data_IF_982843212404
#
_entry.id   IF_982843212404
#
_cell.length_a   1.000
_cell.length_b   1.000
_cell.length_c   1.000
_cell.angle_alpha   90.00
_cell.angle_beta   90.00
_cell.angle_gamma   90.00
#
_symmetry.space_group_name_H-M   'P 1'
#
loop_
_entity.id
_entity.type
_entity.pdbx_description
1 polymer ?
#
# COMPACT_ATOMS: atom_id res chain seq x y z
N UNK A 1 -40.74 6.71 -2.22
CA UNK A 1 -40.89 5.82 -0.64
C UNK A 1 -39.25 5.42 -0.33
N UNK A 2 -39.27 4.31 -1.04
CA UNK A 2 -38.20 3.43 -0.92
C UNK A 2 -37.11 3.64 -0.79
N UNK A 3 -36.26 4.75 -2.25
CA UNK A 3 -34.73 5.25 -1.96
C UNK A 3 -34.47 5.71 -0.69
N UNK A 4 -35.36 6.07 0.17
CA UNK A 4 -35.25 7.21 1.46
C UNK A 4 -35.32 5.84 2.34
N UNK A 5 -35.91 4.96 2.37
CA UNK A 5 -36.02 3.89 3.58
C UNK A 5 -34.66 3.14 3.43
N UNK A 6 -34.20 2.87 2.14
CA UNK A 6 -32.79 2.22 1.87
C UNK A 6 -31.31 3.45 2.23
N UNK A 7 -31.57 4.70 2.01
CA UNK A 7 -30.48 5.78 2.67
C UNK A 7 -30.73 5.55 4.38
N UNK A 8 -31.71 5.45 4.56
CA UNK A 8 -31.96 5.50 6.54
C UNK A 8 -31.47 3.83 6.70
N UNK A 9 -31.48 2.94 6.08
CA UNK A 9 -31.20 1.52 6.87
C UNK A 9 -29.39 1.35 6.60
N UNK A 10 -28.77 2.07 5.04
CA UNK A 10 -27.95 2.47 5.10
C UNK A 10 -27.16 3.35 6.06
N UNK A 11 -27.72 4.26 6.82
CA UNK A 11 -27.27 4.93 7.63
C UNK A 11 -27.31 4.54 9.20
N UNK A 12 -28.27 3.81 9.17
CA UNK A 12 -28.40 2.97 10.21
C UNK A 12 -27.83 1.86 10.72
N UNK A 13 -27.29 1.05 9.62
CA UNK A 13 -26.50 0.07 9.42
C UNK A 13 -24.59 0.72 9.61
N UNK A 14 -24.02 1.54 8.78
CA UNK A 14 -23.22 2.62 9.18
C UNK A 14 -22.94 2.83 10.28
N UNK A 15 -23.90 2.87 11.41
CA UNK A 15 -23.78 4.22 12.77
C UNK A 15 -23.87 2.70 13.82
N UNK A 16 -24.53 1.67 13.36
CA UNK A 16 -24.31 0.55 14.62
C UNK A 16 -23.20 0.19 14.15
N UNK A 17 -22.12 -0.50 13.17
CA UNK A 17 -21.43 -0.51 12.22
C UNK A 17 -19.77 0.16 13.13
N UNK A 18 -20.21 1.52 13.15
CA UNK A 18 -19.25 2.47 13.96
C UNK A 18 -19.26 2.64 15.33
N UNK A 19 -20.22 1.92 15.87
CA UNK A 19 -20.48 1.35 17.47
C UNK A 19 -20.11 0.21 17.84
N UNK A 20 -19.82 -0.64 16.46
CA UNK A 20 -19.31 -2.06 16.99
C UNK A 20 -17.36 -2.07 16.73
N UNK A 21 -16.99 -1.42 18.14
CA UNK A 21 -15.48 -1.46 17.61
C UNK A 21 -15.42 -2.66 17.31
N UNK A 22 -15.22 -3.45 17.84
CA UNK A 22 -14.37 -4.38 18.10
C UNK A 22 -14.71 -5.57 17.16
N UNK A 23 -15.87 -5.18 15.66
CA UNK A 23 -15.83 -6.16 14.41
C UNK A 23 -15.26 -5.41 13.44
N UNK A 24 -14.86 -4.44 13.19
CA UNK A 24 -14.36 -3.54 12.39
C UNK A 24 -12.94 -3.97 11.61
N UNK A 25 -12.24 -4.28 12.67
CA UNK A 25 -10.73 -5.11 12.10
C UNK A 25 -11.29 -6.19 11.17
N UNK A 26 -12.09 -7.20 11.43
CA UNK A 26 -12.18 -8.35 10.83
C UNK A 26 -12.71 -8.06 9.84
N UNK A 27 -13.96 -7.25 9.73
CA UNK A 27 -15.05 -7.35 8.58
C UNK A 27 -14.23 -6.56 7.40
N UNK A 28 -13.42 -5.26 7.76
CA UNK A 28 -12.28 -5.13 7.04
C UNK A 28 -11.57 -5.41 5.99
N UNK A 29 -10.64 -6.21 6.77
CA UNK A 29 -9.74 -7.63 6.05
C UNK A 29 -10.75 -7.97 5.00
N UNK A 30 -11.79 -8.72 5.54
CA UNK A 30 -12.74 -9.17 4.52
C UNK A 30 -13.00 -8.58 3.26
N UNK A 31 -13.54 -6.88 3.62
CA UNK A 31 -13.59 -6.44 2.68
C UNK A 31 -12.42 -5.97 1.33
N UNK A 32 -11.58 -5.86 2.17
CA UNK A 32 -9.70 -5.84 1.54
C UNK A 32 -9.75 -6.68 0.34
N UNK A 33 -10.12 -8.16 1.08
CA UNK A 33 -10.15 -9.79 -0.09
C UNK A 33 -11.06 -9.49 -1.01
N UNK A 34 -12.61 -8.94 -0.72
CA UNK A 34 -13.30 -9.03 -1.84
C UNK A 34 -13.26 -7.83 -2.59
N UNK A 35 -12.90 -6.94 -1.87
CA UNK A 35 -12.13 -5.73 -3.21
C UNK A 35 -10.91 -6.15 -4.56
N UNK A 36 -10.53 -6.83 -3.80
CA UNK A 36 -8.99 -7.59 -4.44
C UNK A 36 -9.95 -8.29 -5.54
N UNK A 37 -10.56 -8.98 -5.38
CA UNK A 37 -11.18 -9.85 -6.13
C UNK A 37 -11.94 -9.77 -7.61
N UNK A 38 -13.15 -8.31 -6.78
CA UNK A 38 -13.47 -7.80 -7.91
C UNK A 38 -12.50 -6.87 -8.94
N UNK A 39 -11.67 -6.13 -8.46
CA UNK A 39 -10.42 -5.07 -9.29
C UNK A 39 -9.95 -6.59 -10.07
N UNK A 40 -9.45 -7.95 -9.99
CA UNK A 40 -9.42 -9.02 -10.39
C UNK A 40 -10.07 -9.12 -11.80
N UNK A 41 -11.46 -9.56 -11.61
CA UNK A 41 -12.60 -9.52 -12.38
C UNK A 41 -12.67 -8.54 -13.59
N UNK A 42 -13.24 -7.38 -13.09
CA UNK A 42 -13.00 -6.16 -13.67
C UNK A 42 -12.22 -5.80 -14.82
N UNK A 43 -10.94 -5.96 -14.25
CA UNK A 43 -10.00 -5.71 -14.76
C UNK A 43 -9.18 -6.87 -16.23
N UNK A 44 -10.06 -8.00 -15.93
CA UNK A 44 -9.61 -9.40 -17.13
C UNK A 44 -10.72 -9.21 -17.93
N UNK A 45 -11.97 -8.05 -17.84
CA UNK A 45 -13.15 -7.80 -18.56
C UNK A 45 -12.54 -6.45 -19.63
N UNK A 46 -12.03 -5.94 -18.27
CA UNK A 46 -12.24 -4.37 -19.13
C UNK A 46 -10.44 -4.50 -20.51
N UNK A 47 -9.85 -5.21 -19.78
CA UNK A 47 -8.67 -5.70 -20.42
C UNK A 47 -8.39 -6.11 -21.96
N UNK A 48 -9.61 -7.13 -21.65
CA UNK A 48 -10.08 -7.49 -22.85
C UNK A 48 -10.62 -6.92 -24.07
N UNK A 49 -11.42 -6.15 -23.46
CA UNK A 49 -11.82 -4.98 -24.61
C UNK A 49 -11.09 -4.01 -24.74
N UNK A 50 -10.04 -3.30 -24.46
CA UNK A 50 -9.44 -1.99 -24.35
C UNK A 50 -8.10 -1.91 -24.56
N UNK A 51 -7.24 -3.19 -24.19
CA UNK A 51 -5.34 -3.59 -24.79
C UNK A 51 -5.46 -4.39 -25.56
N UNK A 52 -5.19 -4.33 -26.99
CA UNK A 52 -5.33 -4.90 -27.84
C UNK A 52 -3.89 -5.65 -27.81
N UNK A 53 -3.44 -5.48 -26.70
CA UNK A 53 -1.95 -6.73 -26.55
C UNK A 53 -2.33 -8.06 -25.74
N UNK A 54 -3.49 -7.72 -25.03
CA UNK A 54 -3.78 -8.55 -23.75
C UNK A 54 -4.28 -9.70 -24.41
N UNK A 55 -4.99 -9.81 -25.71
CA UNK A 55 -5.29 -11.08 -25.83
C UNK A 55 -4.03 -11.80 -26.16
N UNK A 56 -3.20 -11.38 -26.87
CA UNK A 56 -1.49 -12.03 -27.06
C UNK A 56 -0.77 -12.35 -25.70
N UNK A 57 -1.37 -12.26 -24.43
CA UNK A 57 -0.59 -12.38 -23.17
C UNK A 57 -0.67 -13.91 -23.15
N UNK A 58 0.38 -14.64 -22.61
CA UNK A 58 0.12 -15.88 -22.16
C UNK A 58 -0.88 -16.07 -20.51
N UNK A 59 -1.23 -16.99 -20.17
CA UNK A 59 -2.23 -17.51 -19.09
C UNK A 59 -1.43 -16.09 -17.92
N UNK A 60 -0.12 -17.15 -17.69
CA UNK A 60 0.73 -16.27 -16.52
C UNK A 60 0.69 -14.80 -16.50
N UNK A 61 1.13 -14.42 -17.68
CA UNK A 61 1.16 -12.67 -18.10
C UNK A 61 -0.14 -11.92 -17.67
N UNK A 62 -1.33 -13.05 -18.15
CA UNK A 62 -2.76 -12.01 -17.41
C UNK A 62 -2.95 -12.58 -16.17
N UNK A 63 -2.56 -13.32 -15.74
CA UNK A 63 -2.29 -13.42 -13.86
C UNK A 63 -1.64 -12.39 -13.55
N UNK A 64 -0.42 -12.27 -13.71
CA UNK A 64 0.55 -10.30 -13.68
C UNK A 64 0.00 -9.43 -13.90
N UNK A 65 -0.61 -9.33 -15.03
CA UNK A 65 -1.42 -8.38 -15.69
C UNK A 65 -2.40 -7.95 -14.77
N UNK A 66 -3.39 -8.74 -14.03
CA UNK A 66 -4.48 -8.36 -13.68
C UNK A 66 -4.09 -8.43 -11.86
N UNK A 67 -3.07 -8.85 -11.49
CA UNK A 67 -2.58 -8.81 -9.66
C UNK A 67 -1.98 -7.30 -9.95
N UNK A 68 -1.11 -6.91 -10.69
CA UNK A 68 -0.63 -5.93 -10.88
C UNK A 68 -1.74 -4.69 -10.96
N UNK A 69 -2.86 -4.98 -11.32
CA UNK A 69 -4.01 -3.93 -11.54
C UNK A 69 -4.33 -3.65 -9.88
N UNK A 70 -4.45 -4.77 -9.26
CA UNK A 70 -5.56 -4.61 -7.67
C UNK A 70 -3.88 -4.02 -6.88
N UNK A 71 -2.65 -4.36 -6.88
CA UNK A 71 -1.71 -3.32 -6.34
C UNK A 71 -1.62 -2.36 -6.40
N UNK A 72 -2.30 -1.92 -8.01
CA UNK A 72 -1.88 -0.24 -8.58
C UNK A 72 -3.92 0.50 -7.63
N UNK A 73 -4.49 -0.34 -7.60
CA UNK A 73 -5.56 0.20 -7.05
C UNK A 73 -5.87 0.61 -5.52
N UNK A 74 -5.03 -0.32 -5.15
CA UNK A 74 -4.88 -0.42 -3.80
C UNK A 74 -3.43 0.72 -3.12
N UNK A 75 -2.62 0.45 -3.99
CA UNK A 75 -1.79 1.79 -3.51
C UNK A 75 -1.89 2.83 -3.99
N UNK A 76 -3.31 3.04 -4.51
CA UNK A 76 -3.80 4.35 -4.99
C UNK A 76 -4.82 5.59 -3.57
N UNK A 77 -5.25 3.90 -3.04
CA UNK A 77 -6.49 4.10 -2.35
C UNK A 77 -5.49 4.65 -0.17
N UNK A 78 -4.49 3.60 -0.33
CA UNK A 78 -4.15 3.33 0.44
C UNK A 78 -3.06 4.93 0.90
N UNK A 79 -2.19 5.41 -0.24
CA UNK A 79 -1.33 6.29 -0.54
C UNK A 79 -2.62 7.72 -0.01
N UNK A 80 -3.48 7.66 -0.44
CA UNK A 80 -4.41 8.66 -0.22
C UNK A 80 -4.70 8.92 1.24
N UNK A 81 -5.64 7.19 1.73
CA UNK A 81 -5.38 7.18 3.11
C UNK A 81 -4.92 7.94 4.09
N UNK A 82 -3.53 7.88 4.03
CA UNK A 82 -2.40 7.69 4.64
C UNK A 82 -2.07 9.31 4.79
N UNK A 83 -1.84 9.81 3.52
CA UNK A 83 -1.58 10.95 3.59
C UNK A 83 -2.30 12.45 4.16
N UNK A 84 -4.09 11.42 3.89
CA UNK A 84 -5.04 12.48 4.74
C UNK A 84 -4.87 12.09 6.28
N UNK A 85 -4.47 10.78 6.39
CA UNK A 85 -4.56 10.48 8.03
C UNK A 85 -3.45 11.23 9.00
N UNK A 86 -1.89 11.25 8.08
CA UNK A 86 -0.98 12.06 8.51
C UNK A 86 -0.32 13.37 8.57
N UNK A 87 -0.99 14.16 7.71
CA UNK A 87 -0.84 15.45 7.52
C UNK A 87 -2.00 16.23 6.95
N UNK A 88 -3.42 15.61 6.97
CA UNK A 88 -4.40 16.44 6.66
C UNK A 88 -5.44 16.65 7.98
N UNK A 89 -5.67 15.28 8.02
CA UNK A 89 -6.20 15.12 9.59
C UNK A 89 -5.94 15.51 11.03
N UNK A 90 -6.65 15.62 11.91
CA UNK A 90 -6.74 16.10 13.30
C UNK A 90 -6.02 15.00 13.75
N UNK A 91 -6.06 13.82 13.41
CA UNK A 91 -5.86 12.19 14.03
C UNK A 91 -4.63 12.41 14.90
N UNK A 92 -3.41 13.16 13.87
CA UNK A 92 -2.33 13.02 14.32
C UNK A 92 -1.35 14.15 14.39
N UNK A 93 -2.22 15.72 14.92
CA UNK A 93 -1.91 16.22 14.96
C UNK A 93 -1.45 17.08 16.15
N UNK A 94 0.15 17.66 16.70
CA UNK A 94 0.21 18.02 18.31
C UNK A 94 0.09 18.63 18.84
N UNK A 95 -1.97 18.73 18.70
CA UNK A 95 -2.91 19.17 19.75
C UNK A 95 -2.22 18.76 21.35
N UNK A 96 -1.70 19.77 22.38
CA UNK A 96 -1.25 18.97 23.40
C UNK A 96 -2.57 18.25 24.26
N UNK A 97 -3.34 18.30 23.48
CA UNK A 97 -4.83 17.70 24.57
C UNK A 97 -4.90 16.40 24.50
N UNK A 98 -4.29 15.72 23.06
CA UNK A 98 -5.04 14.93 22.39
C UNK A 98 -4.19 13.27 22.67
N UNK A 99 -3.54 13.67 24.01
CA UNK A 99 -2.99 12.14 24.49
C UNK A 99 -1.26 11.37 23.71
N UNK A 100 -0.98 10.79 23.60
CA UNK A 100 0.42 10.47 23.30
C UNK A 100 -0.39 10.08 21.58
N UNK A 101 0.40 10.57 20.67
CA UNK A 101 0.59 10.45 18.93
C UNK A 101 -0.02 8.79 18.34
N UNK A 102 1.11 8.11 19.72
CA UNK A 102 1.63 6.21 19.26
C UNK A 102 -0.10 5.23 19.86
N UNK A 103 -1.33 6.00 20.66
CA UNK A 103 -1.98 5.76 21.02
C UNK A 103 -3.56 6.23 20.15
N UNK A 104 -3.16 6.78 19.62
CA UNK A 104 -4.31 7.28 18.82
C UNK A 104 -4.70 6.66 17.22
N UNK A 105 -5.81 6.35 17.69
CA UNK A 105 -6.84 5.58 16.50
C UNK A 105 -8.46 6.22 16.23
N UNK A 106 -8.89 5.58 15.50
CA UNK A 106 -9.85 5.95 14.88
C UNK A 106 -11.01 5.03 13.90
N UNK A 107 -11.87 4.67 13.93
CA UNK A 107 -12.55 3.21 13.31
C UNK A 107 -12.27 3.60 11.97
N UNK A 108 -12.57 4.73 11.30
CA UNK A 108 -11.68 4.67 9.90
C UNK A 108 -10.35 4.61 9.47
N UNK A 109 -9.34 5.21 10.65
CA UNK A 109 -8.60 4.73 10.33
C UNK A 109 -7.86 2.94 10.62
N UNK A 110 -8.27 2.43 11.47
CA UNK A 110 -8.35 1.24 11.70
C UNK A 110 -8.74 0.11 10.71
N UNK A 111 -10.34 0.64 10.21
CA UNK A 111 -10.75 0.05 9.03
C UNK A 111 -10.29 0.61 7.39
N UNK A 112 -9.19 1.44 7.39
CA UNK A 112 -8.22 1.25 6.39
C UNK A 112 -7.18 0.66 6.36
N UNK A 113 -6.64 0.15 7.54
CA UNK A 113 -5.58 -0.57 8.04
C UNK A 113 -5.97 -1.88 7.56
N UNK A 114 -7.37 -2.54 7.72
CA UNK A 114 -7.88 -3.75 7.62
C UNK A 114 -8.08 -4.00 6.00
N UNK A 115 -8.55 -2.96 5.28
CA UNK A 115 -8.59 -3.24 3.75
C UNK A 115 -7.15 -3.67 3.24
N UNK A 116 -6.07 -2.74 3.95
CA UNK A 116 -4.98 -2.54 3.20
C UNK A 116 -4.32 -4.30 4.27
N UNK A 117 -4.35 -4.77 5.09
CA UNK A 117 -4.29 -5.98 4.92
C UNK A 117 -5.08 -7.39 4.39
N UNK A 118 -6.00 -7.26 4.19
CA UNK A 118 -6.87 -8.23 3.12
C UNK A 118 -6.60 -7.81 1.91
N UNK A 119 -5.82 -6.68 1.62
CA UNK A 119 -4.66 -6.63 -0.21
C UNK A 119 -3.73 -7.23 0.08
N UNK A 120 -2.98 -7.13 1.28
CA UNK A 120 -1.85 -7.60 1.17
C UNK A 120 -1.55 -9.07 1.24
N UNK A 121 -2.61 -9.81 2.64
CA UNK A 121 -2.64 -11.14 2.75
C UNK A 121 -2.89 -11.98 1.16
N UNK A 122 -3.65 -11.08 -0.03
CA UNK A 122 -4.35 -11.48 -0.82
C UNK A 122 -3.23 -11.62 -2.49
N UNK A 123 -2.57 -10.51 -1.80
CA UNK A 123 -0.96 -10.66 -2.91
C UNK A 123 -0.09 -11.30 -2.57
N UNK A 124 0.14 -11.41 -1.18
CA UNK A 124 1.07 -12.79 -0.93
C UNK A 124 0.33 -14.22 -1.32
N UNK A 125 -0.57 -14.42 -1.29
CA UNK A 125 -1.15 -15.64 -1.50
C UNK A 125 -0.95 -15.68 -2.88
N UNK A 126 -1.36 -14.74 -3.95
CA UNK A 126 -1.17 -15.28 -5.10
C UNK A 126 0.84 -14.95 -5.31
N UNK A 127 1.31 -14.46 -4.74
CA UNK A 127 2.70 -14.97 -4.95
C UNK A 127 3.21 -15.72 -4.52
N UNK A 128 3.24 -16.29 -3.28
CA UNK A 128 3.22 -17.58 -2.91
C UNK A 128 2.72 -18.99 -4.01
N UNK A 129 1.75 -18.56 -4.62
CA UNK A 129 1.08 -19.73 -5.53
C UNK A 129 1.55 -19.38 -6.82
N UNK A 130 1.80 -18.59 -7.35
CA UNK A 130 2.94 -18.21 -8.68
C UNK A 130 3.97 -17.94 -8.43
N UNK A 131 5.08 -18.51 -7.12
CA UNK A 131 6.52 -18.50 -6.60
C UNK A 131 7.47 -18.95 -7.72
N UNK A 132 8.17 -18.57 -8.62
CA UNK A 132 8.99 -17.74 -8.28
C UNK A 132 8.06 -16.60 -9.48
N UNK A 133 7.08 -16.48 -10.39
CA UNK A 133 6.36 -16.18 -11.48
C UNK A 133 6.20 -14.48 -10.78
N UNK A 134 5.81 -14.34 -10.02
CA UNK A 134 4.91 -13.27 -9.39
C UNK A 134 5.94 -12.36 -8.85
N UNK A 135 7.13 -12.74 -8.45
CA UNK A 135 7.98 -12.24 -7.73
C UNK A 135 8.94 -13.24 -7.20
N UNK A 136 10.32 -12.31 -6.65
CA UNK A 136 11.09 -13.08 -5.73
C UNK A 136 11.48 -13.34 -4.40
N UNK A 137 12.04 -13.77 -3.83
CA UNK A 137 12.02 -13.57 -2.12
C UNK A 137 11.65 -12.17 -1.20
N UNK A 138 12.51 -10.98 -2.42
CA UNK A 138 12.36 -9.77 -1.50
C UNK A 138 10.83 -9.62 -1.54
N UNK A 139 10.07 -10.11 -2.53
CA UNK A 139 8.38 -9.31 -2.49
C UNK A 139 8.15 -10.46 -1.26
N UNK A 140 8.44 -11.47 -1.10
CA UNK A 140 7.29 -12.57 -0.13
C UNK A 140 7.94 -11.56 1.12
N UNK A 141 9.06 -11.52 1.51
CA UNK A 141 9.73 -10.60 2.34
C UNK A 141 8.98 -9.39 2.75
N UNK A 142 9.08 -8.38 1.52
CA UNK A 142 8.42 -7.04 2.08
C UNK A 142 7.03 -7.57 2.36
N UNK A 143 6.31 -8.63 1.70
CA UNK A 143 4.29 -8.64 2.12
C UNK A 143 4.46 -9.49 3.36
N UNK A 144 5.20 -10.04 3.96
CA UNK A 144 5.28 -10.57 5.18
C UNK A 144 5.47 -9.41 6.58
N UNK A 145 6.25 -8.71 5.97
CA UNK A 145 6.61 -7.98 7.00
C UNK A 145 5.63 -6.52 7.04
N UNK A 146 4.71 -5.81 6.07
CA UNK A 146 3.81 -5.69 5.47
C UNK A 146 2.49 -6.25 6.04
N UNK A 147 2.33 -7.39 6.47
CA UNK A 147 1.53 -7.86 6.65
C UNK A 147 1.42 -7.63 8.35
N UNK A 148 2.66 -8.03 8.88
CA UNK A 148 2.79 -8.05 10.70
C UNK A 148 2.92 -6.83 10.81
N UNK A 149 3.09 -5.61 10.39
CA UNK A 149 3.37 -4.53 10.63
C UNK A 149 2.29 -3.55 10.31
N UNK A 150 0.87 -4.10 9.61
CA UNK A 150 0.16 -3.62 9.39
C UNK A 150 -1.28 -4.06 10.57
N UNK A 151 -0.83 -5.58 10.85
CA UNK A 151 -1.86 -6.47 11.69
C UNK A 151 -1.88 -5.77 13.12
N UNK A 152 -1.12 -5.68 13.44
CA UNK A 152 -0.68 -5.50 15.03
C UNK A 152 -1.58 -3.92 15.18
N UNK A 153 -0.83 -2.52 14.53
CA UNK A 153 -1.64 -1.32 14.57
C UNK A 153 -3.03 -1.40 14.80
N UNK A 154 -3.68 -2.52 13.37
CA UNK A 154 -5.30 -2.40 13.50
C UNK A 154 -5.53 -2.99 14.75
N UNK A 155 -5.63 -4.10 15.09
CA UNK A 155 -5.80 -4.34 15.72
C UNK A 155 -5.75 -4.00 17.21
N UNK A 156 -4.49 -3.60 17.82
CA UNK A 156 -4.26 -2.80 19.04
C UNK A 156 -4.66 -1.59 19.29
N UNK A 157 -4.52 -0.67 17.61
CA UNK A 157 -5.08 0.76 17.87
C UNK A 157 -4.17 1.26 18.24
N UNK A 158 -2.68 1.23 18.69
CA UNK A 158 -1.49 1.44 18.63
C UNK A 158 -0.01 1.42 17.39
N UNK A 159 0.46 2.37 17.10
CA UNK A 159 1.51 2.92 16.29
C UNK A 159 0.56 3.11 14.91
N UNK A 160 -0.26 3.55 14.75
CA UNK A 160 -1.07 3.83 13.49
C UNK A 160 -0.50 4.59 12.53
N UNK A 161 -0.02 6.20 13.51
CA UNK A 161 0.78 7.06 12.83
C UNK A 161 2.08 6.46 11.85
N UNK A 162 2.96 5.50 12.46
CA UNK A 162 3.86 5.08 11.92
C UNK A 162 3.86 4.15 10.62
N UNK A 163 2.75 3.14 10.66
CA UNK A 163 2.26 2.28 9.29
C UNK A 163 1.83 3.06 8.73
N UNK A 164 0.73 4.14 8.65
CA UNK A 164 0.56 4.92 8.12
C UNK A 164 1.48 5.69 7.29
N UNK A 165 2.83 6.48 7.97
CA UNK A 165 4.06 7.11 7.15
C UNK A 165 4.58 5.29 6.26
N UNK A 166 4.65 4.29 6.96
CA UNK A 166 5.32 3.49 5.89
C UNK A 166 4.32 3.28 4.52
N UNK A 167 3.14 3.57 4.78
CA UNK A 167 2.09 2.79 3.72
C UNK A 167 2.32 4.20 2.52
N UNK A 168 2.57 5.43 2.57
CA UNK A 168 2.69 6.67 1.79
C UNK A 168 3.81 6.19 1.25
N UNK A 169 4.92 5.09 1.41
CA UNK A 169 5.87 4.41 0.33
C UNK A 169 5.07 4.22 -0.87
N UNK A 170 3.71 3.36 -0.99
CA UNK A 170 2.85 2.68 -1.68
C UNK A 170 2.93 3.74 -2.85
N UNK A 171 2.86 4.85 -2.78
CA UNK A 171 2.64 6.22 -3.86
C UNK A 171 2.99 5.64 -5.13
N UNK A 172 4.81 4.73 -5.14
CA UNK A 172 5.39 4.01 -6.00
C UNK A 172 4.91 3.05 -6.40
N UNK A 173 4.23 2.21 -6.08
CA UNK A 173 3.66 1.11 -6.69
C UNK A 173 3.04 1.32 -7.92
N UNK A 174 2.07 2.47 -8.30
CA UNK A 174 1.76 2.42 -9.50
C UNK A 174 2.40 2.84 -10.68
N UNK A 175 4.19 3.61 -10.48
CA UNK A 175 4.97 4.05 -10.96
C UNK A 175 5.50 2.75 -11.83
N UNK A 176 5.77 1.84 -11.17
CA UNK A 176 6.26 0.80 -10.83
C UNK A 176 5.62 -0.43 -12.22
N UNK A 177 4.26 -0.57 -11.93
CA UNK A 177 3.43 -1.37 -12.29
C UNK A 177 2.97 -0.53 -13.91
N UNK A 178 3.29 0.44 -14.19
CA UNK A 178 3.28 1.05 -15.18
C UNK A 178 4.09 0.81 -16.10
N UNK A 179 5.64 0.76 -15.55
CA UNK A 179 6.14 0.32 -16.41
C UNK A 179 6.49 -0.84 -16.60
N UNK A 180 5.97 -1.51 -15.94
CA UNK A 180 5.86 -2.98 -16.37
C UNK A 180 4.81 -3.17 -17.62
N UNK A 181 3.61 -2.86 -17.38
CA UNK A 181 2.53 -2.49 -18.58
C UNK A 181 3.00 -1.61 -19.50
N UNK A 182 4.09 -0.70 -19.57
CA UNK A 182 4.45 0.12 -21.13
C UNK A 182 5.85 -1.35 -21.55
N UNK A 183 6.72 -2.39 -20.31
CA UNK A 183 7.38 -3.21 -21.34
C UNK A 183 6.37 -4.03 -22.11
N UNK A 184 5.68 -4.59 -21.08
CA UNK A 184 4.59 -5.77 -21.68
C UNK A 184 4.15 -5.44 -22.93
N UNK A 185 3.43 -3.98 -23.27
CA UNK A 185 3.10 -4.26 -24.50
C UNK A 185 4.17 -3.35 -25.60
N UNK A 186 5.54 -3.74 -25.44
CA UNK A 186 6.75 -3.57 -26.83
C UNK A 186 7.00 -1.64 -26.40
N UNK A 187 6.42 -1.08 -25.43
CA UNK A 187 6.90 0.31 -25.68
C UNK A 187 7.99 0.33 -24.82
N UNK A 188 9.21 -0.22 -24.54
CA UNK A 188 10.32 0.17 -23.81
C UNK A 188 11.19 1.70 -24.78
N UNK A 189 10.58 1.71 -25.62
CA UNK A 189 11.48 2.76 -26.86
C UNK A 189 10.76 4.51 -26.76
N UNK A 190 9.58 3.99 -25.92
CA UNK A 190 8.53 5.06 -26.08
C UNK A 190 8.87 6.19 -25.40
N UNK A 191 8.50 7.81 -25.43
CA UNK A 191 8.42 8.64 -24.67
C UNK A 191 7.85 8.65 -23.66
N UNK A 192 6.75 8.12 -23.41
CA UNK A 192 6.13 7.13 -22.47
C UNK A 192 6.78 6.53 -20.89
N UNK A 193 7.54 5.24 -21.62
CA UNK A 193 8.55 4.50 -20.91
C UNK A 193 9.72 5.08 -20.25
N UNK A 194 10.28 7.08 -20.71
CA UNK A 194 11.72 7.87 -20.64
C UNK A 194 10.51 8.20 -19.24
N UNK A 195 9.50 8.81 -19.37
CA UNK A 195 8.45 9.76 -18.27
C UNK A 195 8.17 9.02 -17.39
N UNK A 196 8.08 7.92 -17.30
CA UNK A 196 7.76 7.25 -16.72
C UNK A 196 8.80 6.60 -15.59
N UNK A 197 9.83 6.37 -16.53
CA UNK A 197 11.61 6.13 -15.60
C UNK A 197 11.90 7.37 -14.94
N UNK A 198 11.79 8.71 -15.15
CA UNK A 198 11.96 9.99 -14.71
C UNK A 198 11.19 10.30 -13.08
N UNK A 199 9.90 9.88 -13.40
CA UNK A 199 8.87 10.35 -12.08
C UNK A 199 9.03 9.14 -11.43
N UNK A 200 9.21 7.69 -11.50
CA UNK A 200 9.61 6.81 -11.16
C UNK A 200 11.20 7.22 -9.77
N UNK A 201 11.95 7.62 -10.70
CA UNK A 201 13.05 8.05 -9.67
C UNK A 201 13.12 8.88 -8.98
N UNK A 202 12.15 10.50 -9.25
CA UNK A 202 11.79 11.20 -8.19
C UNK A 202 10.83 10.50 -7.23
N UNK A 203 9.90 10.08 -7.37
CA UNK A 203 8.79 9.26 -6.25
C UNK A 203 9.21 8.25 -5.91
N UNK A 204 10.64 7.52 -6.22
CA UNK A 204 11.01 7.11 -4.89
C UNK A 204 11.81 7.50 -3.86
N UNK A 205 12.83 8.24 -4.51
CA UNK A 205 13.52 8.90 -3.38
C UNK A 205 12.36 10.06 -2.33
N UNK A 206 11.09 10.56 -2.49
CA UNK A 206 10.39 11.28 -1.95
C UNK A 206 9.58 10.46 -1.04
N UNK A 207 9.36 9.42 -1.38
CA UNK A 207 8.30 8.48 -0.77
C UNK A 207 8.90 7.45 -0.42
N UNK A 208 10.13 6.90 -0.11
CA UNK A 208 10.88 5.79 -0.08
C UNK A 208 12.48 5.93 0.67
N UNK A 209 12.87 7.20 0.50
CA UNK A 209 14.19 7.80 1.23
C UNK A 209 14.10 8.80 2.17
N UNK A 210 13.46 10.24 1.62
CA UNK A 210 13.25 10.95 2.67
C UNK A 210 12.20 11.13 3.67
N UNK A 211 11.14 10.36 2.86
CA UNK A 211 10.16 10.32 4.07
C UNK A 211 10.18 8.75 5.23
N UNK A 212 11.20 8.30 4.71
CA UNK A 212 11.92 6.86 5.64
C UNK A 212 13.14 7.53 6.65
N UNK A 213 13.80 8.60 6.35
CA UNK A 213 14.71 9.63 7.17
C UNK A 213 13.73 10.51 7.92
N UNK A 214 12.36 10.80 7.47
CA UNK A 214 11.35 11.70 8.52
C UNK A 214 11.03 10.64 9.03
N UNK A 215 10.74 9.60 8.75
CA UNK A 215 10.02 8.36 9.68
C UNK A 215 10.98 8.07 11.10
N UNK A 216 11.73 7.46 11.03
CA UNK A 216 13.10 7.49 11.65
C UNK A 216 13.51 8.83 12.84
N UNK A 217 13.29 10.27 12.35
CA UNK A 217 13.52 11.00 13.25
C UNK A 217 12.15 11.54 13.80
N UNK A 218 11.07 11.17 13.29
CA UNK A 218 9.77 11.39 14.04
C UNK A 218 9.43 9.82 15.41
N UNK A 219 9.89 8.78 14.75
CA UNK A 219 10.39 7.76 15.89
C UNK A 219 11.38 8.28 17.15
N UNK A 220 12.50 8.62 17.05
CA UNK A 220 13.21 9.24 17.65
C UNK A 220 12.60 11.17 18.42
N UNK A 221 12.13 11.55 17.76
CA UNK A 221 11.32 12.33 18.87
C UNK A 221 10.59 11.84 19.63
N UNK A 222 9.26 10.81 19.41
CA UNK A 222 8.66 10.19 20.53
C UNK A 222 8.72 9.04 20.97
N UNK A 223 10.17 8.87 21.28
CA UNK A 223 10.69 7.44 21.39
C UNK A 223 9.98 7.13 22.74
N UNK A 224 9.33 7.71 23.70
CA UNK A 224 8.92 7.77 25.09
C UNK A 224 7.89 6.89 24.96
N UNK A 225 7.17 7.57 23.93
CA UNK A 225 5.75 7.18 23.47
C UNK A 225 5.40 5.77 22.81
N UNK A 226 6.78 5.79 21.97
CA UNK A 226 6.66 4.28 21.75
C UNK A 226 7.24 3.05 22.06
N UNK A 227 7.78 3.50 23.64
CA UNK A 227 8.00 2.47 25.03
C UNK A 227 7.29 1.87 25.64
N UNK A 228 5.72 3.11 25.55
CA UNK A 228 4.38 2.92 25.82
C UNK A 228 3.58 1.57 25.36
N UNK A 229 3.85 1.45 23.84
CA UNK A 229 3.42 0.84 23.09
C UNK A 229 3.24 -0.56 23.34
N UNK A 230 2.81 -1.64 23.35
CA UNK A 230 2.75 -3.15 23.42
C UNK A 230 4.07 -3.44 22.97
N UNK A 231 4.63 -4.47 23.72
CA UNK A 231 5.74 -5.54 23.54
C UNK A 231 5.76 -5.55 21.64
N UNK A 232 4.77 -5.89 20.96
CA UNK A 232 5.07 -6.72 19.77
C UNK A 232 4.74 -5.76 18.96
N UNK A 233 4.03 -4.25 19.40
CA UNK A 233 4.13 -3.20 18.62
C UNK A 233 5.70 -2.61 19.06
N UNK A 234 6.25 -2.55 20.19
CA UNK A 234 7.36 -1.84 19.56
C UNK A 234 8.22 -2.62 18.80
N UNK A 235 8.59 -4.03 18.96
CA UNK A 235 9.41 -4.69 18.10
C UNK A 235 9.10 -4.04 16.47
N UNK A 236 7.74 -3.97 16.33
CA UNK A 236 7.43 -4.23 14.72
C UNK A 236 7.71 -2.20 14.34
N UNK A 237 7.81 -1.53 14.99
CA UNK A 237 7.86 -0.11 14.71
C UNK A 237 9.32 -0.23 14.49
N UNK A 238 10.21 -0.96 15.33
CA UNK A 238 11.59 -0.79 14.85
C UNK A 238 12.24 -1.46 14.13
N UNK A 239 11.71 -2.80 13.74
CA UNK A 239 12.20 -3.66 12.53
C UNK A 239 11.62 -3.62 11.52
N UNK A 240 10.34 -2.94 11.35
CA UNK A 240 9.94 -3.03 10.16
C UNK A 240 10.56 -2.02 9.27
N UNK A 241 10.43 -0.86 9.48
CA UNK A 241 10.63 0.37 8.85
C UNK A 241 12.50 0.05 8.61
N UNK A 242 12.94 -0.36 9.55
CA UNK A 242 14.92 -0.69 8.94
C UNK A 242 14.77 -1.42 7.98
N UNK A 243 13.98 -2.46 8.23
CA UNK A 243 14.65 -4.07 7.11
C UNK A 243 13.74 -3.39 6.04
N UNK A 244 12.75 -2.61 6.08
CA UNK A 244 12.14 -1.51 4.53
C UNK A 244 12.80 -1.01 4.00
N UNK A 245 13.99 0.25 4.44
CA UNK A 245 15.02 0.79 4.02
C UNK A 245 16.01 0.09 3.76
N UNK A 246 16.61 -0.78 4.29
CA UNK A 246 17.69 -1.77 3.53
C UNK A 246 16.95 -1.90 1.57
N UNK A 247 15.82 -2.43 2.19
CA UNK A 247 15.19 -2.48 0.95
C UNK A 247 15.28 -1.74 -0.07
N UNK A 248 14.77 -0.43 0.63
CA UNK A 248 14.22 0.49 -0.40
C UNK A 248 15.62 0.86 -0.90
N UNK A 249 16.80 1.00 -0.51
CA UNK A 249 18.51 1.45 -0.76
C UNK A 249 18.70 0.68 -1.77
N UNK A 250 18.43 -0.99 -1.80
CA UNK A 250 18.53 -2.04 -2.98
C UNK A 250 17.56 -1.84 -3.96
N UNK A 251 15.98 -1.53 -3.97
CA UNK A 251 15.71 -1.06 -4.99
C UNK A 251 15.84 0.14 -5.86
N UNK A 252 15.93 1.07 -4.96
CA UNK A 252 16.93 2.90 -5.77
C UNK A 252 17.71 2.52 -6.69
N UNK A 253 18.94 1.49 -6.33
CA UNK A 253 20.13 1.52 -7.18
C UNK A 253 19.61 1.00 -8.14
N UNK A 254 18.43 -0.34 -8.14
CA UNK A 254 18.18 -0.62 -9.38
C UNK A 254 17.28 -0.23 -10.20
N UNK A 255 16.40 1.00 -9.88
CA UNK A 255 15.92 2.15 -10.45
C UNK A 255 16.63 3.56 -11.25
N UNK A 256 18.23 3.53 -10.15
CA UNK A 256 19.08 4.77 -10.79
C UNK A 256 19.87 3.70 -11.82
N UNK A 257 19.91 2.82 -12.11
CA UNK A 257 20.82 2.12 -13.10
C UNK A 257 19.77 1.25 -14.28
N UNK A 258 18.57 1.22 -13.79
CA UNK A 258 17.39 1.64 -15.13
C UNK A 258 17.21 2.35 -16.05
N UNK A 259 17.39 3.32 -15.13
CA UNK A 259 17.00 4.83 -15.79
C UNK A 259 18.75 5.32 -16.40
N UNK A 260 20.00 5.18 -15.86
CA UNK A 260 21.36 5.48 -16.55
C UNK A 260 21.20 4.70 -17.99
N UNK A 261 20.95 2.93 -18.16
CA UNK A 261 20.86 2.06 -19.38
C UNK A 261 19.53 2.98 -20.20
N UNK A 262 18.50 3.32 -19.89
CA UNK A 262 17.65 3.73 -20.64
C UNK A 262 18.39 5.15 -21.42
N UNK A 263 18.85 6.05 -20.73
CA UNK A 263 19.17 7.46 -21.46
C UNK A 263 20.13 7.36 -22.17
N UNK A 264 21.37 6.19 -21.81
CA UNK A 264 22.56 5.69 -22.49
C UNK A 264 22.26 5.00 -24.07
N UNK A 265 21.44 4.77 -23.91
CA UNK A 265 21.05 3.86 -25.49
C UNK A 265 19.94 5.29 -26.35
N UNK A 266 20.28 6.39 -25.71
CA UNK A 266 19.35 7.21 -26.98
C UNK A 266 20.31 8.25 -27.45
N UNK A 267 22.07 8.28 -26.61
CA UNK A 267 22.86 8.62 -27.38
C UNK A 267 23.74 7.65 -28.72
#
# INVERSE_FOLDING_TARGET
MEIKSYQNQAELLVKEYLLADSVIPYTSVICGICACKMVYDLTQLFSNVYFKSYPGLSKLQRTEWSNRSISTFHAIFITIMSLYFVFWSNLYSDHEYAGPITFRSSALSTFTLGISLGYFLSDLAMIIWFYPFLGGMEYVLHHLLSVAGIANPMLTGEGQVYTFMVLISESTTPGINLRWYLDTAGMKRSRAYLINGVVMFVAWLVARILLFMYLFYHIYLHYDQVKQVNSLGQLLISIVPLVLSVMNLMWFGKIIKGLMKTLAKRH
#
